data_IF_499457160851
#
_entry.id   IF_499457160851
#
_cell.length_a   1.000
_cell.length_b   1.000
_cell.length_c   1.000
_cell.angle_alpha   90.00
_cell.angle_beta   90.00
_cell.angle_gamma   90.00
#
_symmetry.space_group_name_H-M   'P 1'
#
loop_
_entity.id
_entity.type
_entity.pdbx_description
1 polymer ?
#
# COMPACT_ATOMS: atom_id res chain seq x y z
N UNK A 1 -10.31 -24.98 -23.40
CA UNK A 1 -10.36 -24.76 -22.54
C UNK A 1 -9.97 -23.32 -22.20
N UNK A 2 -11.04 -22.29 -22.25
CA UNK A 2 -11.13 -20.76 -22.15
C UNK A 2 -10.58 -20.71 -20.26
N UNK A 3 -9.75 -20.67 -19.99
CA UNK A 3 -9.26 -19.98 -19.11
C UNK A 3 -9.85 -18.44 -18.31
N UNK A 4 -10.84 -18.62 -17.97
CA UNK A 4 -11.87 -17.48 -17.65
C UNK A 4 -10.76 -16.98 -16.14
N UNK A 5 -10.52 -15.92 -16.88
CA UNK A 5 -9.32 -15.21 -15.77
C UNK A 5 -9.83 -13.69 -15.24
N UNK A 6 -10.92 -14.46 -14.20
CA UNK A 6 -11.40 -13.64 -13.60
C UNK A 6 -10.68 -12.80 -12.48
N UNK A 7 -9.94 -11.50 -12.29
CA UNK A 7 -8.52 -11.00 -11.76
C UNK A 7 -8.96 -11.52 -9.95
N UNK A 8 -8.08 -12.03 -9.90
CA UNK A 8 -8.47 -12.73 -8.68
C UNK A 8 -8.60 -10.94 -7.12
N UNK A 9 -9.54 -11.52 -6.51
CA UNK A 9 -10.03 -10.71 -5.11
C UNK A 9 -8.69 -10.47 -4.79
N UNK A 10 -7.93 -10.90 -4.30
CA UNK A 10 -5.94 -10.46 -4.00
C UNK A 10 -6.04 -9.38 -5.00
N UNK A 11 -5.73 -9.69 -6.06
CA UNK A 11 -5.13 -8.30 -7.51
C UNK A 11 -5.90 -7.38 -7.29
N UNK A 12 -6.97 -7.04 -7.46
CA UNK A 12 -7.90 -6.49 -7.37
C UNK A 12 -7.37 -5.36 -5.98
N UNK A 13 -7.39 -5.61 -5.05
CA UNK A 13 -6.87 -5.18 -3.66
C UNK A 13 -5.79 -4.56 -3.67
N UNK A 14 -4.69 -5.01 -4.29
CA UNK A 14 -3.54 -4.57 -4.32
C UNK A 14 -3.26 -3.53 -5.07
N UNK A 15 -4.03 -3.36 -6.10
CA UNK A 15 -4.04 -2.55 -7.20
C UNK A 15 -4.92 -1.08 -6.70
N UNK A 16 -5.95 -1.49 -5.60
CA UNK A 16 -6.68 -0.48 -4.83
C UNK A 16 -5.69 0.08 -3.92
N UNK A 17 -4.66 -0.88 -2.88
CA UNK A 17 -4.18 -0.42 -2.57
C UNK A 17 -2.71 0.77 -2.92
N UNK A 18 -2.30 0.20 -3.84
CA UNK A 18 -1.46 0.97 -4.46
C UNK A 18 -1.76 2.20 -5.00
N UNK A 19 -2.77 2.43 -5.58
CA UNK A 19 -3.72 3.79 -6.15
C UNK A 19 -3.39 4.56 -4.50
N UNK A 20 -4.23 4.00 -3.49
CA UNK A 20 -4.34 5.07 -2.20
C UNK A 20 -3.07 5.71 -1.77
N UNK A 21 -1.97 4.24 -1.99
CA UNK A 21 -0.22 5.08 -1.62
C UNK A 21 0.25 5.98 -1.84
N UNK A 22 -0.64 6.02 -4.03
CA UNK A 22 0.10 7.04 -5.15
C UNK A 22 -1.05 8.75 -4.39
N UNK A 23 -2.15 8.81 -4.40
CA UNK A 23 -3.01 9.50 -3.68
C UNK A 23 -2.60 10.40 -2.92
N UNK A 24 -1.93 9.35 -1.66
CA UNK A 24 -1.70 10.18 -0.41
C UNK A 24 -0.44 10.93 -0.67
N UNK A 25 0.76 9.97 -1.52
CA UNK A 25 1.64 10.63 -2.37
C UNK A 25 2.04 12.00 -2.69
N UNK A 26 0.44 12.24 -3.74
CA UNK A 26 0.61 13.13 -4.35
C UNK A 26 -0.40 14.48 -3.65
N UNK A 27 -0.94 13.77 -2.24
CA UNK A 27 -1.76 14.88 -1.81
C UNK A 27 -1.00 15.52 -0.48
N UNK A 28 0.23 15.08 -0.11
CA UNK A 28 1.12 15.30 0.66
C UNK A 28 2.06 16.21 -0.22
N UNK A 29 2.47 16.37 -1.45
CA UNK A 29 2.94 16.92 -2.08
C UNK A 29 2.69 18.14 -2.51
N UNK A 30 0.93 17.63 -2.97
CA UNK A 30 0.32 19.18 -3.12
C UNK A 30 -0.23 20.03 -1.76
N UNK A 31 0.12 19.63 -0.42
CA UNK A 31 -0.21 20.10 0.52
C UNK A 31 -1.47 19.87 1.43
N UNK A 32 -2.11 19.07 0.64
CA UNK A 32 -3.66 19.13 0.49
C UNK A 32 -3.78 18.20 1.62
N UNK A 33 -2.85 17.79 2.42
CA UNK A 33 -3.33 16.57 3.67
C UNK A 33 -2.49 17.36 4.93
N UNK A 34 -2.26 17.61 6.32
CA UNK A 34 -1.80 17.84 7.17
C UNK A 34 -0.66 16.59 7.24
N UNK A 35 0.70 16.99 7.50
CA UNK A 35 1.87 16.19 7.85
C UNK A 35 1.77 15.25 8.93
N UNK A 36 0.34 15.39 9.52
CA UNK A 36 1.00 14.78 10.78
C UNK A 36 -0.93 13.40 10.21
N UNK A 37 -1.86 14.12 9.83
CA UNK A 37 -3.23 13.25 9.24
C UNK A 37 -2.36 11.81 8.17
N UNK A 38 -0.87 12.68 7.50
CA UNK A 38 -0.68 11.55 6.33
C UNK A 38 0.18 10.79 6.94
N UNK A 39 1.48 11.25 8.52
CA UNK A 39 1.81 9.62 9.48
C UNK A 39 0.68 9.11 9.66
N UNK A 40 -0.11 9.23 9.86
CA UNK A 40 -1.06 8.55 10.39
C UNK A 40 -2.04 7.20 9.65
N UNK A 41 -2.20 7.95 8.64
CA UNK A 41 -3.01 7.17 7.63
C UNK A 41 -1.52 6.13 6.93
N UNK A 42 -0.14 6.60 6.89
CA UNK A 42 1.11 5.88 6.88
C UNK A 42 0.99 4.58 7.78
N UNK A 43 1.12 5.44 9.09
CA UNK A 43 1.16 3.87 10.27
C UNK A 43 0.14 3.13 10.15
N UNK A 44 -1.21 3.05 9.93
CA UNK A 44 -2.13 2.46 9.66
C UNK A 44 -1.70 1.54 8.15
N UNK A 45 -2.20 1.58 7.23
CA UNK A 45 -1.61 1.28 5.92
C UNK A 45 0.06 0.26 6.38
N UNK A 46 0.86 0.58 6.58
CA UNK A 46 2.17 -0.35 6.87
C UNK A 46 1.91 -1.55 7.94
N UNK A 47 1.04 -1.44 9.03
CA UNK A 47 0.69 -2.24 9.64
C UNK A 47 -0.68 -2.88 9.36
N UNK A 48 -1.51 -2.57 8.50
CA UNK A 48 -2.65 -3.67 7.48
C UNK A 48 -1.76 -4.35 6.48
N UNK A 49 -0.67 -3.77 5.67
CA UNK A 49 0.26 -4.99 4.47
C UNK A 49 0.90 -5.76 5.00
N UNK A 50 1.81 -5.27 6.82
CA UNK A 50 2.32 -5.71 7.48
C UNK A 50 1.47 -7.44 7.74
N UNK A 51 -0.02 -7.27 8.61
CA UNK A 51 -0.83 -8.29 8.71
C UNK A 51 -1.37 -8.98 7.31
N UNK A 52 -1.27 -8.28 6.48
CA UNK A 52 -1.36 -9.43 4.97
C UNK A 52 0.01 -10.36 4.46
N UNK A 53 0.59 -9.26 4.99
CA UNK A 53 2.05 -10.52 4.80
C UNK A 53 2.59 -11.41 5.59
N UNK A 54 1.99 -11.32 6.39
CA UNK A 54 1.54 -12.07 7.93
C UNK A 54 0.89 -13.26 7.50
N UNK A 55 0.12 -13.09 7.10
CA UNK A 55 -1.01 -14.58 6.68
C UNK A 55 -0.26 -15.68 5.73
N UNK A 56 -0.24 -16.74 6.31
CA UNK A 56 0.13 -17.87 5.98
C UNK A 56 0.13 -18.50 4.36
N UNK A 57 -1.15 -18.03 4.16
CA UNK A 57 -2.00 -18.49 3.23
C UNK A 57 -1.80 -17.65 1.47
N UNK A 58 -1.43 -16.32 2.21
CA UNK A 58 -0.90 -15.88 1.08
C UNK A 58 0.16 -16.29 0.36
N UNK A 59 -0.83 -16.04 -1.39
CA UNK A 59 -0.12 -16.09 -2.68
C UNK A 59 1.54 -15.68 -2.61
N UNK A 60 2.57 -16.48 -3.27
CA UNK A 60 3.59 -15.43 -3.56
C UNK A 60 3.97 -14.46 -4.42
N UNK A 61 2.82 -14.73 -5.23
CA UNK A 61 3.24 -12.88 -6.56
C UNK A 61 2.24 -11.72 -5.63
N UNK A 62 1.03 -12.09 -4.69
CA UNK A 62 0.53 -11.66 -4.16
C UNK A 62 1.57 -10.59 -2.69
N UNK A 63 2.09 -11.36 -1.94
CA UNK A 63 3.05 -11.22 -0.89
C UNK A 63 4.13 -10.31 -1.44
N UNK A 64 4.67 -10.43 -2.80
CA UNK A 64 5.87 -10.03 -3.50
C UNK A 64 5.01 -7.95 -3.52
N UNK A 65 3.63 -8.39 -4.30
CA UNK A 65 3.05 -6.98 -4.57
C UNK A 65 2.90 -5.85 -2.97
N UNK A 66 2.67 -6.67 -2.04
CA UNK A 66 2.27 -6.27 -0.85
C UNK A 66 3.53 -6.12 -0.13
N UNK A 67 4.76 -6.13 0.20
CA UNK A 67 6.17 -6.03 0.61
C UNK A 67 6.58 -4.59 -0.82
N UNK A 68 6.46 -4.95 -1.66
CA UNK A 68 6.45 -3.80 -2.16
C UNK A 68 6.23 -2.55 -1.97
N UNK A 69 4.67 -2.92 -1.75
CA UNK A 69 4.40 -1.38 -1.71
C UNK A 69 4.17 -0.62 0.10
N UNK A 70 4.28 -2.12 1.41
CA UNK A 70 5.13 -1.61 2.40
C UNK A 70 5.78 -0.90 1.89
N UNK A 71 7.15 -1.25 1.73
CA UNK A 71 8.52 -0.42 1.65
C UNK A 71 8.29 0.81 0.80
N UNK A 72 6.93 0.96 -0.33
CA UNK A 72 7.28 2.34 -0.93
C UNK A 72 6.28 3.45 0.59
N UNK A 73 5.46 3.00 1.12
CA UNK A 73 4.76 3.72 1.84
C UNK A 73 5.60 4.00 3.22
N UNK A 74 6.55 2.84 3.40
CA UNK A 74 7.35 3.44 4.63
C UNK A 74 8.85 4.29 4.25
N UNK A 75 8.80 4.25 2.83
CA UNK A 75 9.54 5.41 2.30
C UNK A 75 9.24 6.82 2.24
N UNK A 76 7.75 6.49 2.10
CA UNK A 76 7.10 7.79 1.93
C UNK A 76 7.19 8.62 3.52
N UNK A 77 6.31 7.82 4.42
CA UNK A 77 6.73 8.28 5.58
C UNK A 77 7.93 8.72 6.33
N UNK A 78 9.39 8.01 6.14
CA UNK A 78 10.80 7.88 5.90
C UNK A 78 10.97 9.88 5.43
N UNK A 79 10.06 10.26 4.11
CA UNK A 79 10.49 11.48 3.41
C UNK A 79 9.86 12.81 4.36
N UNK A 80 8.77 11.79 5.01
CA UNK A 80 7.63 13.14 5.82
C UNK A 80 8.29 13.44 7.31
N UNK A 81 9.69 12.47 7.25
CA UNK A 81 9.98 12.91 8.84
C UNK A 81 11.10 14.06 8.86
N UNK A 82 11.64 13.87 7.39
CA UNK A 82 13.09 14.62 6.69
C UNK A 82 12.52 16.15 6.82
N UNK A 83 10.82 16.77 6.96
CA UNK A 83 10.51 17.76 6.57
C UNK A 83 10.02 18.50 7.77
#
# INVERSE_FOLDING_TARGET
MTTDKRPDDGEQKLEHLEAAVNHLHESIESQRIAVGAAKGILFSLIETLGALIGDPDLPEHARSGYEALRNKARDLRGSLDKH
#
